data_IF_384772491769
#
_entry.id   IF_384772491769
#
_cell.length_a   1.000
_cell.length_b   1.000
_cell.length_c   1.000
_cell.angle_alpha   90.00
_cell.angle_beta   90.00
_cell.angle_gamma   90.00
#
_symmetry.space_group_name_H-M   'P 1'
#
loop_
_entity.id
_entity.type
_entity.pdbx_description
1 polymer ?
#
# COMPACT_ATOMS: atom_id res chain seq x y z
N UNK A 1 -43.52 -31.50 -12.25
CA UNK A 1 -42.31 -31.95 -12.42
C UNK A 1 -42.31 -32.55 -10.83
N UNK A 2 -41.33 -33.65 -10.26
CA UNK A 2 -41.54 -34.54 -9.27
C UNK A 2 -40.44 -33.96 -8.69
N UNK A 3 -41.25 -33.89 -6.76
CA UNK A 3 -40.29 -33.18 -5.60
C UNK A 3 -38.87 -33.62 -5.61
N UNK A 4 -38.56 -34.72 -6.18
CA UNK A 4 -36.85 -35.59 -6.71
C UNK A 4 -36.09 -34.62 -7.24
N UNK A 5 -36.84 -34.21 -8.92
CA UNK A 5 -36.58 -33.37 -9.59
C UNK A 5 -35.94 -32.53 -8.86
N UNK A 6 -36.36 -31.43 -8.41
CA UNK A 6 -36.54 -30.31 -7.44
C UNK A 6 -35.59 -29.69 -6.57
N UNK A 7 -34.98 -30.89 -5.89
CA UNK A 7 -34.27 -31.61 -4.63
C UNK A 7 -32.76 -31.54 -5.54
N UNK A 8 -32.68 -32.58 -6.68
CA UNK A 8 -31.59 -32.67 -7.07
C UNK A 8 -31.33 -31.11 -7.79
N UNK A 9 -32.53 -30.27 -8.52
CA UNK A 9 -31.93 -28.95 -8.82
C UNK A 9 -31.21 -28.39 -7.49
N UNK A 10 -31.64 -28.70 -6.55
CA UNK A 10 -31.56 -27.50 -5.38
C UNK A 10 -30.33 -27.44 -4.86
N UNK A 11 -30.16 -29.31 -4.98
CA UNK A 11 -28.58 -29.39 -4.52
C UNK A 11 -26.94 -29.09 -5.31
N UNK A 12 -27.35 -29.21 -6.65
CA UNK A 12 -26.73 -29.18 -7.72
C UNK A 12 -26.68 -27.34 -8.14
N UNK A 13 -27.66 -26.36 -7.78
CA UNK A 13 -27.19 -25.24 -7.40
C UNK A 13 -26.49 -24.72 -6.61
N UNK A 14 -26.41 -24.98 -5.03
CA UNK A 14 -25.76 -25.35 -3.71
C UNK A 14 -24.20 -25.09 -4.11
N UNK A 15 -23.87 -26.51 -4.68
CA UNK A 15 -22.87 -27.06 -4.82
C UNK A 15 -21.97 -26.32 -6.03
N UNK A 16 -22.93 -25.79 -6.96
CA UNK A 16 -21.93 -24.48 -8.05
C UNK A 16 -21.82 -23.50 -7.26
N UNK A 17 -22.89 -22.91 -6.22
CA UNK A 17 -22.64 -21.55 -5.66
C UNK A 17 -21.05 -21.74 -4.72
N UNK A 18 -21.30 -22.79 -4.28
CA UNK A 18 -19.46 -22.90 -3.28
C UNK A 18 -19.07 -22.95 -4.04
N UNK A 19 -18.40 -23.84 -5.62
CA UNK A 19 -17.25 -23.92 -6.03
C UNK A 19 -17.03 -22.09 -6.54
N UNK A 20 -18.34 -21.79 -6.93
CA UNK A 20 -17.80 -20.43 -7.26
C UNK A 20 -16.95 -19.31 -6.18
N UNK A 21 -17.91 -19.64 -4.89
CA UNK A 21 -17.22 -18.64 -4.20
C UNK A 21 -15.64 -19.23 -2.97
N UNK A 22 -15.17 -20.51 -3.54
CA UNK A 22 -13.71 -20.78 -3.59
C UNK A 22 -12.70 -19.77 -4.51
N UNK A 23 -13.01 -19.56 -5.52
CA UNK A 23 -12.22 -18.91 -6.45
C UNK A 23 -12.03 -17.35 -6.32
N UNK A 24 -13.26 -17.07 -5.38
CA UNK A 24 -13.02 -15.82 -5.03
C UNK A 24 -12.42 -14.79 -4.40
N UNK A 25 -11.32 -15.62 -4.14
CA UNK A 25 -10.46 -15.52 -3.07
C UNK A 25 -8.47 -15.77 -4.17
N UNK A 26 -8.79 -15.55 -5.75
CA UNK A 26 -7.65 -15.57 -6.30
C UNK A 26 -7.19 -14.08 -6.13
N UNK A 27 -6.10 -13.78 -5.40
CA UNK A 27 -5.27 -12.08 -5.45
C UNK A 27 -4.61 -11.97 -6.75
N UNK A 28 -5.13 -10.84 -7.13
CA UNK A 28 -4.43 -10.50 -8.55
C UNK A 28 -3.33 -10.08 -8.12
N UNK A 29 -2.30 -10.69 -8.85
CA UNK A 29 -0.59 -10.78 -8.59
C UNK A 29 -0.24 -8.97 -8.75
N UNK A 30 0.17 -8.30 -7.73
CA UNK A 30 0.25 -7.48 -7.11
C UNK A 30 1.40 -6.27 -7.45
N UNK A 31 1.69 -6.99 -8.70
CA UNK A 31 3.09 -6.57 -10.02
C UNK A 31 2.58 -7.13 -11.10
N UNK A 32 1.77 -6.05 -12.26
CA UNK A 32 1.15 -6.85 -13.31
C UNK A 32 2.42 -7.52 -14.32
N UNK A 33 3.16 -6.97 -14.13
CA UNK A 33 4.47 -7.09 -15.03
C UNK A 33 5.65 -6.17 -14.38
N UNK A 34 6.13 -7.75 -13.89
CA UNK A 34 7.64 -6.93 -12.90
C UNK A 34 9.05 -6.78 -14.40
N UNK A 35 9.07 -5.58 -14.52
CA UNK A 35 10.29 -4.75 -15.25
C UNK A 35 11.66 -4.74 -14.17
N UNK A 36 12.33 -5.84 -14.94
CA UNK A 36 13.73 -5.78 -14.38
C UNK A 36 14.55 -4.58 -14.23
N UNK A 37 14.94 -3.43 -13.17
CA UNK A 37 15.36 -2.58 -12.82
C UNK A 37 14.46 -1.39 -12.86
N UNK A 38 13.48 -2.05 -13.43
CA UNK A 38 12.57 -0.01 -12.98
C UNK A 38 11.93 -0.30 -11.54
N UNK A 39 11.93 1.00 -10.91
CA UNK A 39 11.31 1.44 -9.77
C UNK A 39 9.77 1.74 -9.80
N UNK A 40 8.92 0.70 -9.78
CA UNK A 40 7.47 0.84 -9.96
C UNK A 40 6.34 1.52 -8.91
N UNK A 41 7.23 2.31 -7.94
CA UNK A 41 6.32 2.35 -6.78
C UNK A 41 6.64 4.19 -6.88
N UNK A 42 5.78 4.63 -6.28
CA UNK A 42 5.55 6.45 -6.13
C UNK A 42 6.66 6.88 -6.54
N UNK A 43 7.07 7.80 -7.02
CA UNK A 43 8.11 8.72 -7.20
C UNK A 43 8.51 9.26 -5.84
N UNK A 44 9.38 8.88 -5.23
CA UNK A 44 10.39 9.44 -3.86
C UNK A 44 10.55 10.87 -3.94
N UNK A 45 9.27 11.25 -3.45
CA UNK A 45 9.72 12.81 -3.38
C UNK A 45 11.08 13.45 -1.92
N UNK A 46 11.69 13.88 -2.75
CA UNK A 46 12.66 14.51 -1.70
C UNK A 46 12.34 15.25 -0.62
N UNK A 47 12.82 15.41 0.57
CA UNK A 47 11.90 16.17 1.90
C UNK A 47 11.82 17.73 1.49
N UNK A 48 12.35 18.05 0.99
CA UNK A 48 11.92 19.20 1.18
C UNK A 48 11.31 19.80 -0.44
N UNK A 49 10.68 19.19 -1.14
CA UNK A 49 10.13 18.86 -2.50
C UNK A 49 8.19 19.79 -2.07
N UNK A 50 7.92 19.55 -0.91
CA UNK A 50 6.19 19.42 -0.72
C UNK A 50 6.01 20.43 0.97
N UNK A 51 5.20 19.98 1.53
CA UNK A 51 4.84 20.33 2.59
C UNK A 51 5.26 21.92 2.95
N UNK A 52 5.79 22.03 4.33
CA UNK A 52 6.77 23.30 5.11
C UNK A 52 7.52 23.61 4.05
N UNK A 53 8.77 23.20 3.45
CA UNK A 53 9.37 23.79 3.09
C UNK A 53 9.16 24.33 1.43
N UNK A 54 8.26 23.58 0.71
CA UNK A 54 7.79 24.37 -0.71
C UNK A 54 9.16 24.23 -1.54
N UNK A 55 10.17 23.29 -1.45
CA UNK A 55 10.78 23.43 -2.86
C UNK A 55 11.86 24.16 -2.29
N UNK A 56 12.14 24.62 -1.01
CA UNK A 56 13.39 24.94 -0.42
C UNK A 56 14.20 24.22 0.18
N UNK A 57 15.04 23.56 -0.42
CA UNK A 57 16.31 23.09 0.39
C UNK A 57 16.96 23.59 1.09
N UNK A 58 17.40 25.19 1.03
CA UNK A 58 18.12 25.39 1.89
C UNK A 58 17.41 25.84 3.46
N UNK A 59 16.16 25.72 3.46
CA UNK A 59 15.48 25.99 4.39
C UNK A 59 15.04 24.89 5.22
N UNK A 60 15.25 23.78 4.71
CA UNK A 60 15.16 22.64 4.89
C UNK A 60 16.44 22.11 5.73
N UNK A 61 17.69 22.13 5.04
CA UNK A 61 18.90 21.91 5.77
C UNK A 61 19.34 22.50 6.66
N UNK A 62 19.04 23.93 6.70
CA UNK A 62 19.05 24.93 8.33
C UNK A 62 18.33 24.27 8.85
N UNK A 63 16.64 23.92 9.16
CA UNK A 63 16.20 23.20 10.01
C UNK A 63 16.66 22.36 10.33
N UNK A 64 16.98 21.03 9.77
CA UNK A 64 17.81 20.00 10.07
C UNK A 64 18.84 20.54 11.11
N UNK A 65 19.84 21.41 10.42
CA UNK A 65 20.95 21.69 11.28
C UNK A 65 20.52 22.20 12.91
N UNK A 66 19.49 23.25 13.12
CA UNK A 66 19.23 23.35 13.87
C UNK A 66 18.31 22.40 14.72
N UNK A 67 17.95 21.30 14.30
CA UNK A 67 17.05 19.89 15.08
C UNK A 67 18.34 19.41 15.90
N UNK A 68 19.58 19.54 15.24
CA UNK A 68 20.85 18.45 15.85
C UNK A 68 21.44 19.39 16.49
N UNK A 69 21.16 20.78 16.76
CA UNK A 69 21.78 21.63 17.83
C UNK A 69 21.21 21.54 19.40
N UNK A 70 19.61 21.17 18.89
CA UNK A 70 18.55 20.76 20.46
C UNK A 70 18.92 19.86 20.63
N UNK A 71 19.60 18.72 20.21
CA UNK A 71 19.96 17.51 20.74
C UNK A 71 21.39 17.08 21.19
N UNK A 72 21.97 18.26 20.71
CA UNK A 72 23.44 18.41 21.40
C UNK A 72 23.90 18.89 22.84
N UNK A 73 23.56 17.87 23.62
CA UNK A 73 23.61 18.22 25.48
C UNK A 73 24.94 19.57 25.87
N UNK A 74 26.01 19.48 25.04
CA UNK A 74 26.46 21.06 25.03
C UNK A 74 26.13 22.30 25.23
N UNK A 75 25.36 22.28 24.11
CA UNK A 75 24.56 23.50 23.77
C UNK A 75 23.47 23.54 24.68
N UNK A 76 22.74 22.34 26.02
CA UNK A 76 21.81 22.53 26.37
C UNK A 76 21.99 22.99 28.08
N UNK A 77 23.30 22.73 28.45
CA UNK A 77 23.77 22.98 29.65
C UNK A 77 24.94 24.43 29.76
N UNK A 78 25.03 24.70 28.68
CA UNK A 78 25.41 26.04 28.83
C UNK A 78 24.62 27.44 29.49
#
# INVERSE_FOLDING_TARGET
MSTGKLKSIALATLAGAALLGLSACSEVPQVTVYEQGQYRGKTDARPWEGGEFKGDRAAWEKALKERSRGQNEYNRIQ
#
